data_IF_788484759315
#
_entry.id   IF_788484759315
#
_cell.length_a   1.000
_cell.length_b   1.000
_cell.length_c   1.000
_cell.angle_alpha   90.00
_cell.angle_beta   90.00
_cell.angle_gamma   90.00
#
_symmetry.space_group_name_H-M   'P 1'
#
loop_
_entity.id
_entity.type
_entity.pdbx_description
1 polymer ?
#
# COMPACT_ATOMS: atom_id res chain seq x y z
N UNK A 1 38.14 -11.57 -9.85
CA UNK A 1 38.03 -10.24 -10.47
C UNK A 1 38.85 -9.12 -9.80
N UNK A 2 38.66 -8.92 -8.54
CA UNK A 2 38.82 -7.50 -7.54
C UNK A 2 40.50 -7.82 -7.42
N UNK A 3 40.48 -9.34 -6.85
CA UNK A 3 42.40 -9.88 -6.79
C UNK A 3 43.02 -9.77 -7.85
N UNK A 4 42.63 -9.62 -8.91
CA UNK A 4 43.45 -9.73 -10.37
C UNK A 4 43.79 -8.56 -10.74
N UNK A 5 42.86 -7.68 -10.04
CA UNK A 5 42.46 -5.83 -11.07
C UNK A 5 43.54 -5.02 -9.88
N UNK A 6 43.35 -5.88 -8.53
CA UNK A 6 44.58 -4.96 -7.85
C UNK A 6 45.98 -5.17 -8.11
N UNK A 7 46.21 -6.73 -8.23
CA UNK A 7 47.52 -6.94 -8.64
C UNK A 7 48.16 -6.16 -9.61
N UNK A 8 47.33 -6.19 -11.32
CA UNK A 8 47.67 -5.58 -12.17
C UNK A 8 47.89 -3.90 -11.97
N UNK A 9 47.68 -3.15 -10.71
CA UNK A 9 47.79 -2.13 -10.36
C UNK A 9 49.13 -1.49 -9.60
N UNK A 10 49.85 -2.67 -9.43
CA UNK A 10 51.15 -2.64 -8.09
C UNK A 10 50.78 -2.67 -6.90
N UNK A 11 49.60 -2.36 -6.21
CA UNK A 11 48.75 -1.78 -5.52
C UNK A 11 48.89 -2.78 -4.11
N UNK A 12 49.39 -4.17 -4.19
CA UNK A 12 48.95 -5.30 -3.88
C UNK A 12 50.71 -5.87 -3.30
N UNK A 13 51.94 -5.47 -4.13
CA UNK A 13 53.34 -5.39 -3.96
C UNK A 13 53.59 -4.68 -2.26
N UNK A 14 52.97 -3.36 -1.69
CA UNK A 14 53.16 -2.86 -0.87
C UNK A 14 52.63 -3.33 0.92
N UNK A 15 51.75 -3.82 0.70
CA UNK A 15 50.93 -4.21 1.99
C UNK A 15 50.35 -5.49 2.04
N UNK A 16 50.79 -6.48 3.33
CA UNK A 16 50.15 -7.80 3.80
C UNK A 16 48.54 -7.84 3.97
N UNK A 17 48.01 -6.70 2.78
CA UNK A 17 46.53 -6.65 3.11
C UNK A 17 45.69 -7.88 2.25
N UNK A 18 45.16 -9.22 2.95
CA UNK A 18 44.54 -9.80 2.51
C UNK A 18 42.85 -9.58 2.02
N UNK A 19 42.39 -9.30 0.90
CA UNK A 19 41.40 -9.19 0.14
C UNK A 19 40.50 -9.87 0.55
N UNK A 20 39.02 -10.07 1.30
CA UNK A 20 38.18 -10.90 2.09
C UNK A 20 37.50 -11.79 0.82
N UNK A 21 37.73 -12.78 0.82
CA UNK A 21 36.74 -13.96 -0.14
C UNK A 21 35.30 -13.69 -0.43
N UNK A 22 34.85 -12.97 0.82
CA UNK A 22 33.00 -12.51 1.14
C UNK A 22 33.18 -11.25 0.70
N UNK A 23 32.31 -10.71 -0.40
CA UNK A 23 31.94 -9.86 -0.63
C UNK A 23 30.87 -9.23 0.67
N UNK A 24 30.78 -9.60 1.82
CA UNK A 24 30.20 -8.84 2.73
C UNK A 24 30.61 -8.42 3.91
N UNK A 25 31.93 -9.40 4.14
CA UNK A 25 33.62 -8.66 4.78
C UNK A 25 33.82 -7.69 4.47
N UNK A 26 33.62 -7.18 3.10
CA UNK A 26 34.45 -6.15 2.26
C UNK A 26 33.07 -5.01 2.50
N UNK A 27 31.82 -5.54 2.54
CA UNK A 27 30.98 -4.02 2.92
C UNK A 27 30.38 -3.95 4.47
N UNK A 28 31.05 -4.77 5.30
CA UNK A 28 30.47 -4.54 6.64
C UNK A 28 31.28 -3.42 7.00
N UNK A 29 32.85 -3.33 6.88
CA UNK A 29 33.43 -1.86 7.42
C UNK A 29 32.55 -0.37 6.62
N UNK A 30 31.96 -0.88 5.51
CA UNK A 30 31.19 0.77 4.87
C UNK A 30 29.94 0.96 5.48
N UNK A 31 29.19 0.43 6.64
CA UNK A 31 28.26 0.46 7.08
C UNK A 31 26.90 0.82 5.79
N UNK A 32 26.88 -0.18 5.35
CA UNK A 32 25.63 0.50 4.08
C UNK A 32 24.06 -0.01 3.80
N UNK A 33 24.27 -1.12 5.22
CA UNK A 33 22.89 -1.47 5.64
C UNK A 33 22.05 -0.23 6.10
N UNK A 34 20.88 -0.02 5.66
CA UNK A 34 19.97 0.93 6.16
C UNK A 34 19.53 0.61 7.58
N UNK A 35 19.50 1.95 8.65
CA UNK A 35 19.63 1.53 9.89
C UNK A 35 17.53 1.44 9.86
N UNK A 36 17.19 0.35 10.61
CA UNK A 36 15.94 -0.50 10.87
C UNK A 36 15.80 -0.31 12.74
N UNK A 37 14.86 -0.15 12.80
CA UNK A 37 14.06 -0.32 13.74
C UNK A 37 13.12 -1.21 14.01
N UNK A 38 13.28 -2.22 15.15
CA UNK A 38 12.16 -3.41 15.64
C UNK A 38 11.07 -3.32 16.56
N UNK A 39 10.47 -2.74 16.31
CA UNK A 39 8.92 -3.25 17.38
C UNK A 39 8.34 -3.90 17.46
N UNK A 40 7.66 -4.42 18.91
CA UNK A 40 6.70 -5.52 19.09
C UNK A 40 5.10 -4.76 18.39
N UNK A 41 4.86 -5.91 17.35
CA UNK A 41 3.49 -5.58 16.82
C UNK A 41 2.37 -6.44 17.68
N UNK A 42 1.33 -6.52 17.77
CA UNK A 42 0.17 -6.99 18.66
C UNK A 42 -0.26 -8.54 16.81
N UNK A 43 -0.27 -8.88 17.29
CA UNK A 43 -0.70 -10.18 16.10
C UNK A 43 -2.02 -10.38 16.22
N UNK A 44 -2.79 -9.71 16.78
CA UNK A 44 -3.92 -9.73 16.73
C UNK A 44 -4.74 -8.03 16.65
N UNK A 45 -4.31 -7.00 17.06
CA UNK A 45 -4.97 -5.83 16.40
C UNK A 45 -3.98 -4.69 16.04
N UNK A 46 -2.21 -5.70 15.55
CA UNK A 46 -1.50 -4.81 15.11
C UNK A 46 -1.03 -3.03 16.33
N UNK A 47 -1.54 -3.18 17.09
CA UNK A 47 -1.10 -2.14 17.92
C UNK A 47 0.69 -2.52 18.72
N UNK A 48 1.69 -1.47 18.66
CA UNK A 48 3.17 -1.34 18.89
C UNK A 48 3.71 -1.16 19.90
N UNK A 49 4.85 -1.57 20.54
CA UNK A 49 5.20 -1.50 21.67
C UNK A 49 6.79 -1.30 21.67
N UNK A 50 7.01 -0.45 21.89
CA UNK A 50 8.40 -0.01 21.81
C UNK A 50 9.47 -1.66 22.67
N UNK A 51 10.30 -2.18 22.15
CA UNK A 51 11.02 -2.87 22.80
C UNK A 51 12.57 -3.31 22.04
N UNK A 52 13.54 -3.20 23.25
CA UNK A 52 14.85 -3.83 23.06
C UNK A 52 15.50 -5.27 23.60
N UNK A 53 16.40 -5.57 22.60
CA UNK A 53 17.05 -6.84 23.06
C UNK A 53 18.15 -6.17 24.21
N UNK A 54 18.36 -5.05 24.43
CA UNK A 54 19.20 -5.13 25.69
C UNK A 54 18.57 -4.95 26.85
N UNK A 55 16.91 -4.84 26.79
CA UNK A 55 16.07 -4.41 27.95
C UNK A 55 14.84 -5.30 27.64
N UNK A 56 14.88 -6.06 28.22
CA UNK A 56 13.94 -7.60 28.08
C UNK A 56 12.79 -7.03 28.95
N UNK A 57 13.12 -6.30 30.22
CA UNK A 57 11.69 -6.19 31.15
C UNK A 57 11.72 -4.28 30.81
N UNK A 58 11.90 -3.53 29.64
CA UNK A 58 11.60 -2.50 29.07
C UNK A 58 9.68 -2.43 29.05
N UNK A 59 9.73 -1.39 28.63
CA UNK A 59 8.29 -0.96 28.19
C UNK A 59 6.87 -1.47 27.41
N UNK A 60 7.36 -2.79 26.78
CA UNK A 60 6.76 -4.05 26.36
C UNK A 60 6.37 -4.83 27.17
N UNK A 61 4.86 -4.34 27.38
CA UNK A 61 4.06 -6.15 28.26
C UNK A 61 4.08 -7.36 27.86
N UNK A 62 3.66 -7.90 28.80
CA UNK A 62 3.61 -9.29 28.14
C UNK A 62 2.59 -9.65 27.40
N UNK A 63 1.51 -9.18 27.15
CA UNK A 63 0.03 -9.06 27.26
C UNK A 63 -0.80 -7.97 26.72
N UNK A 64 -1.18 -7.84 25.24
CA UNK A 64 -1.62 -6.50 24.58
C UNK A 64 -2.35 -5.43 25.27
N UNK A 65 -2.27 -4.62 25.91
CA UNK A 65 -3.24 -3.68 26.58
C UNK A 65 -4.18 -2.79 25.47
N UNK A 66 -3.89 -3.09 24.35
CA UNK A 66 -4.66 -1.94 23.63
C UNK A 66 -6.07 -1.86 23.82
N UNK A 67 -7.30 -0.80 23.74
CA UNK A 67 -8.51 -0.98 23.73
C UNK A 67 -8.87 -0.23 22.63
N UNK A 68 -9.96 -0.57 21.70
CA UNK A 68 -10.25 -0.29 20.57
C UNK A 68 -11.14 0.85 21.05
N UNK A 69 -11.72 0.87 21.39
CA UNK A 69 -12.32 2.19 22.36
C UNK A 69 -12.53 2.09 23.72
N UNK A 70 -12.90 3.43 24.57
CA UNK A 70 -12.78 3.16 26.27
C UNK A 70 -14.03 2.26 26.76
N UNK A 71 -14.77 1.65 25.71
CA UNK A 71 -15.61 0.98 26.87
C UNK A 71 -15.37 -0.81 25.57
N UNK A 72 -14.71 -0.71 25.26
CA UNK A 72 -14.12 -2.38 24.30
C UNK A 72 -13.44 -3.05 25.73
N UNK A 73 -13.51 -4.49 25.59
CA UNK A 73 -12.49 -5.12 25.98
C UNK A 73 -11.05 -4.62 25.36
N UNK A 74 -10.22 -5.39 26.69
CA UNK A 74 -8.75 -4.83 26.30
C UNK A 74 -8.02 -6.37 25.19
N UNK A 75 -7.52 -6.10 24.04
CA UNK A 75 -7.20 -6.66 23.32
C UNK A 75 -6.62 -8.54 23.72
N UNK A 76 -5.72 -8.26 25.09
CA UNK A 76 -4.93 -9.05 25.81
C UNK A 76 -4.13 -10.16 25.25
N UNK A 77 -3.87 -10.07 24.20
CA UNK A 77 -3.23 -11.09 23.09
C UNK A 77 -1.90 -10.83 23.78
N UNK A 78 -0.77 -12.36 23.76
CA UNK A 78 0.35 -12.30 24.28
C UNK A 78 1.24 -11.55 22.95
N UNK A 79 2.33 -11.02 23.32
CA UNK A 79 3.56 -10.39 22.74
C UNK A 79 4.45 -10.68 22.44
N UNK A 80 4.75 -12.06 23.53
CA UNK A 80 6.30 -12.80 23.72
C UNK A 80 6.26 -13.87 24.05
N UNK A 81 6.79 -14.62 23.78
CA UNK A 81 6.96 -16.24 23.63
C UNK A 81 7.45 -16.36 25.20
N UNK A 82 6.67 -17.41 25.39
CA UNK A 82 6.83 -18.08 26.52
C UNK A 82 8.34 -19.13 26.70
N UNK A 83 9.17 -18.43 27.64
CA UNK A 83 10.89 -19.03 28.10
C UNK A 83 10.54 -19.28 29.23
N UNK A 84 11.16 -20.26 29.28
CA UNK A 84 11.37 -20.39 31.54
C UNK A 84 12.21 -19.46 31.58
N UNK A 85 13.32 -18.96 31.08
CA UNK A 85 14.31 -18.13 31.36
C UNK A 85 13.83 -16.67 30.71
N UNK A 86 13.28 -15.82 31.45
CA UNK A 86 12.15 -14.42 31.15
C UNK A 86 13.37 -13.77 30.33
N UNK A 87 15.04 -13.87 30.48
CA UNK A 87 16.25 -13.16 29.82
C UNK A 87 16.26 -13.70 28.02
N UNK A 88 15.47 -14.79 28.00
CA UNK A 88 15.28 -15.31 26.18
C UNK A 88 14.03 -14.64 25.90
N UNK A 89 12.70 -14.01 26.34
CA UNK A 89 11.28 -14.14 26.12
C UNK A 89 11.24 -13.22 24.71
N UNK A 90 11.31 -13.50 23.81
CA UNK A 90 11.17 -12.72 22.25
C UNK A 90 10.19 -12.40 21.88
N UNK A 91 9.76 -11.30 21.07
CA UNK A 91 8.60 -10.70 20.60
C UNK A 91 8.03 -12.11 19.95
N UNK A 92 6.47 -12.14 19.76
CA UNK A 92 5.66 -12.79 18.62
C UNK A 92 5.53 -12.54 17.10
N UNK A 93 5.70 -11.20 17.19
CA UNK A 93 5.53 -10.35 16.16
C UNK A 93 6.76 -9.42 16.10
N UNK A 94 7.15 -8.99 14.97
CA UNK A 94 7.72 -7.63 14.90
C UNK A 94 7.39 -6.77 13.66
N UNK A 95 7.24 -5.36 13.99
CA UNK A 95 6.88 -5.18 12.76
C UNK A 95 8.68 -3.89 12.37
N UNK A 96 9.17 -4.37 11.29
CA UNK A 96 9.97 -3.59 10.89
C UNK A 96 10.44 -2.11 10.23
N UNK A 97 10.72 -1.05 10.38
CA UNK A 97 10.75 0.10 9.83
C UNK A 97 12.32 0.58 10.02
N UNK A 98 12.35 1.41 8.47
CA UNK A 98 13.35 2.15 8.39
C UNK A 98 13.18 3.55 9.03
N UNK A 99 14.54 3.86 9.61
CA UNK A 99 14.94 5.24 9.71
C UNK A 99 15.36 6.63 8.41
N UNK A 100 13.69 7.41 8.87
CA UNK A 100 13.83 7.78 7.81
C UNK A 100 14.83 9.21 7.75
N UNK A 101 15.21 9.70 8.65
CA UNK A 101 16.33 10.93 8.80
C UNK A 101 17.69 9.97 8.20
N UNK A 102 18.23 9.13 8.96
CA UNK A 102 18.95 8.34 8.40
C UNK A 102 19.10 8.04 6.78
N UNK A 103 18.08 7.43 6.09
CA UNK A 103 17.79 7.66 4.49
C UNK A 103 18.03 9.16 4.00
N UNK A 104 17.22 10.22 4.80
CA UNK A 104 17.61 11.47 4.00
C UNK A 104 19.04 11.80 4.22
N UNK A 105 19.97 11.69 4.99
CA UNK A 105 21.27 11.92 4.84
C UNK A 105 22.03 11.58 3.74
N UNK A 106 21.77 9.74 3.80
CA UNK A 106 21.95 9.30 2.70
C UNK A 106 21.78 9.71 1.39
N UNK A 107 20.31 10.10 0.70
CA UNK A 107 20.02 10.70 -0.15
C UNK A 107 21.01 11.87 -0.88
N UNK A 108 21.09 12.95 0.24
CA UNK A 108 21.70 14.37 0.60
C UNK A 108 23.07 13.92 0.40
N UNK A 109 23.99 12.50 0.66
CA UNK A 109 25.32 12.15 0.57
C UNK A 109 25.84 12.13 -1.00
N UNK A 110 24.80 11.72 -1.86
CA UNK A 110 25.01 11.63 -3.28
C UNK A 110 24.89 12.77 -4.17
N UNK A 111 25.90 13.58 -4.71
CA UNK A 111 26.29 14.80 -5.70
C UNK A 111 25.11 14.94 -6.48
N UNK A 112 24.93 13.59 -7.33
CA UNK A 112 24.02 13.85 -8.66
C UNK A 112 22.77 13.53 -7.71
N UNK A 113 22.28 13.27 -6.56
CA UNK A 113 21.05 12.73 -6.05
C UNK A 113 20.30 14.45 -5.68
N UNK A 114 21.04 14.82 -5.03
CA UNK A 114 21.24 16.00 -4.19
C UNK A 114 20.81 17.34 -5.22
N UNK A 115 21.65 17.56 -6.18
CA UNK A 115 21.55 18.05 -7.37
C UNK A 115 20.16 18.29 -8.39
N UNK A 116 19.52 17.29 -8.32
CA UNK A 116 18.29 17.06 -8.60
C UNK A 116 16.86 17.60 -7.51
N UNK A 117 17.13 16.97 -6.15
CA UNK A 117 16.57 17.35 -5.24
C UNK A 117 16.40 18.70 -4.91
N UNK A 118 17.12 19.91 -5.33
CA UNK A 118 17.51 21.23 -5.27
C UNK A 118 16.60 21.72 -6.68
N UNK A 119 16.49 21.28 -7.41
CA UNK A 119 15.69 21.77 -8.29
C UNK A 119 14.56 21.60 -8.47
N UNK A 120 14.07 23.28 -8.19
CA UNK A 120 12.49 23.66 -8.47
C UNK A 120 11.79 22.99 -9.84
N UNK A 121 10.68 21.96 -9.19
CA UNK A 121 10.31 21.36 -10.73
C UNK A 121 9.24 22.44 -11.66
N UNK A 122 9.76 22.62 -12.79
CA UNK A 122 9.12 23.43 -13.46
C UNK A 122 7.71 22.62 -14.26
N UNK A 123 6.72 23.34 -13.98
CA UNK A 123 5.24 23.12 -14.78
C UNK A 123 5.78 23.32 -16.20
N UNK A 124 4.84 22.12 -17.04
CA UNK A 124 4.96 21.98 -18.48
C UNK A 124 4.42 23.88 -18.90
N UNK A 125 5.22 23.83 -20.33
CA UNK A 125 5.19 25.36 -20.51
C UNK A 125 4.27 25.18 -22.05
N UNK A 126 3.50 24.32 -22.15
CA UNK A 126 2.45 23.92 -23.27
C UNK A 126 1.09 24.06 -22.27
N UNK A 127 0.26 24.72 -22.58
CA UNK A 127 -0.71 25.12 -21.73
C UNK A 127 -1.98 23.76 -22.15
N UNK A 128 -2.38 22.91 -21.36
CA UNK A 128 -2.83 21.57 -21.59
C UNK A 128 -2.29 20.44 -21.62
N UNK A 129 -0.92 20.27 -21.66
CA UNK A 129 -0.12 19.48 -21.63
C UNK A 129 0.42 19.54 -20.39
N UNK A 130 0.38 17.66 -19.45
CA UNK A 130 1.08 17.12 -18.85
C UNK A 130 1.88 16.61 -18.62
N UNK A 131 3.05 16.20 -17.87
CA UNK A 131 4.33 15.49 -18.30
C UNK A 131 4.71 15.23 -16.96
N UNK A 132 4.46 15.78 -15.83
CA UNK A 132 4.90 15.30 -14.53
C UNK A 132 3.96 15.64 -13.62
N UNK A 133 3.70 14.76 -12.47
CA UNK A 133 2.78 15.24 -11.00
C UNK A 133 2.64 16.87 -10.73
N UNK A 134 3.90 17.44 -11.03
CA UNK A 134 4.06 18.49 -10.40
C UNK A 134 3.57 19.93 -11.55
N UNK A 135 3.27 18.96 -12.38
CA UNK A 135 2.12 20.10 -13.72
C UNK A 135 0.59 20.28 -13.03
N UNK A 136 0.05 19.35 -12.32
CA UNK A 136 -0.79 19.05 -11.03
C UNK A 136 -1.10 20.58 -10.41
N UNK A 137 -2.15 21.39 -10.38
CA UNK A 137 -2.12 22.68 -9.10
C UNK A 137 -2.24 22.11 -7.76
N UNK A 138 -2.77 21.03 -7.23
CA UNK A 138 -2.93 20.37 -6.16
C UNK A 138 -0.99 20.66 -5.59
N UNK A 139 -0.28 19.97 -6.48
CA UNK A 139 1.60 20.25 -6.23
C UNK A 139 1.41 21.40 -6.29
N UNK A 140 1.95 22.22 -7.17
CA UNK A 140 2.06 23.52 -7.40
C UNK A 140 1.26 24.34 -6.62
N UNK A 141 0.42 24.63 -6.18
CA UNK A 141 -0.21 25.74 -5.48
C UNK A 141 -0.05 24.95 -3.80
N UNK A 142 0.53 24.44 -3.37
CA UNK A 142 0.60 23.30 -2.38
C UNK A 142 1.42 24.49 -1.63
N UNK A 143 1.47 25.19 -0.07
CA UNK A 143 2.00 25.76 0.80
C UNK A 143 2.56 25.32 1.83
N UNK A 144 3.58 25.90 2.59
CA UNK A 144 4.75 25.29 3.24
C UNK A 144 4.01 25.85 4.80
N UNK A 145 4.55 25.60 5.95
CA UNK A 145 4.65 26.02 6.92
C UNK A 145 4.85 27.69 7.25
N UNK A 146 5.02 28.45 6.02
CA UNK A 146 5.37 29.47 6.36
C UNK A 146 4.75 30.36 5.67
N UNK A 147 4.24 29.76 4.70
CA UNK A 147 2.52 30.25 4.08
C UNK A 147 3.03 30.34 2.84
N UNK A 148 3.99 29.73 2.10
CA UNK A 148 4.41 30.09 0.93
C UNK A 148 4.51 28.94 -0.01
N UNK A 149 4.50 28.99 -1.07
CA UNK A 149 4.46 27.53 -1.94
C UNK A 149 5.57 27.06 -1.43
N UNK A 150 5.45 25.82 -1.38
CA UNK A 150 6.16 24.67 -0.70
C UNK A 150 7.79 24.97 -1.26
N UNK A 151 7.92 25.21 -2.79
CA UNK A 151 8.83 24.70 -3.47
C UNK A 151 9.65 26.06 -3.59
N UNK A 152 9.14 27.23 -2.73
CA UNK A 152 9.68 28.35 -3.11
C UNK A 152 10.51 28.54 -1.88
N UNK A 153 11.46 28.02 -1.71
CA UNK A 153 12.48 27.94 -0.40
C UNK A 153 13.94 28.69 -0.47
N UNK A 154 14.03 29.28 0.72
CA UNK A 154 15.51 29.70 1.24
C UNK A 154 16.81 28.42 -0.12
N UNK A 155 18.00 29.15 -0.12
CA UNK A 155 18.67 28.48 -1.41
C UNK A 155 19.67 27.72 -0.22
N UNK A 156 19.62 27.32 1.16
CA UNK A 156 20.35 26.65 1.71
C UNK A 156 19.30 25.37 2.21
N UNK A 157 18.05 25.65 2.24
CA UNK A 157 16.86 24.76 2.70
C UNK A 157 16.47 23.64 1.44
N UNK A 158 16.43 22.31 1.96
CA UNK A 158 16.06 21.53 1.24
C UNK A 158 14.40 21.23 1.66
N UNK A 159 13.84 20.79 0.59
CA UNK A 159 11.98 20.66 0.51
C UNK A 159 11.83 19.45 -0.35
N UNK A 160 11.18 18.60 0.23
CA UNK A 160 10.95 17.16 -0.63
C UNK A 160 9.53 17.05 -0.57
N UNK A 161 8.52 16.16 -1.31
CA UNK A 161 7.51 16.41 -1.57
C UNK A 161 7.69 14.51 -1.77
N UNK A 162 6.64 13.65 -0.75
CA UNK A 162 6.98 12.47 -0.76
C UNK A 162 5.09 11.66 -1.35
N UNK A 163 5.38 11.01 -1.80
CA UNK A 163 3.72 10.05 -1.95
C UNK A 163 4.12 8.98 -1.34
N UNK A 164 2.99 8.37 -0.61
CA UNK A 164 3.14 7.24 0.04
C UNK A 164 2.42 6.12 -0.74
N UNK A 165 3.05 4.58 -0.59
CA UNK A 165 2.43 3.98 -1.45
C UNK A 165 2.28 2.63 -0.24
N UNK A 166 1.29 1.70 -0.45
CA UNK A 166 1.36 0.34 0.27
C UNK A 166 0.61 -0.69 -0.28
N UNK A 167 1.95 -1.70 -0.60
CA UNK A 167 1.29 -2.92 -1.19
C UNK A 167 1.60 -4.15 -0.67
N UNK A 168 0.70 -5.23 -0.89
CA UNK A 168 0.55 -6.91 -0.59
C UNK A 168 1.36 -7.68 -1.62
N UNK A 169 2.45 -8.26 -0.88
CA UNK A 169 2.87 -9.32 -1.83
C UNK A 169 2.95 -10.93 -0.85
N UNK A 170 3.02 -11.85 -1.95
CA UNK A 170 2.94 -13.47 -1.24
C UNK A 170 4.83 -13.36 -1.25
N UNK A 171 5.27 -13.54 -0.71
CA UNK A 171 7.17 -13.96 -0.92
C UNK A 171 7.07 -15.19 -1.37
N UNK A 172 6.02 -16.21 -1.30
CA UNK A 172 6.66 -17.66 -1.51
C UNK A 172 5.80 -18.15 -2.86
N UNK A 173 4.71 -17.00 -3.35
CA UNK A 173 4.07 -17.33 -4.47
C UNK A 173 2.36 -18.05 -4.66
N UNK A 174 1.76 -18.24 -5.15
CA UNK A 174 0.55 -18.73 -4.98
C UNK A 174 0.31 -20.25 -4.74
N UNK A 175 1.53 -20.69 -4.80
CA UNK A 175 1.28 -22.75 -5.13
C UNK A 175 2.06 -23.54 -4.42
N UNK A 176 3.06 -22.62 -3.67
CA UNK A 176 3.72 -23.41 -2.17
C UNK A 176 3.44 -23.66 -1.34
N UNK A 177 2.62 -24.81 -0.43
CA UNK A 177 2.07 -24.88 0.97
C UNK A 177 1.06 -25.20 1.45
N UNK A 178 0.18 -23.88 1.09
CA UNK A 178 -1.22 -23.76 1.14
C UNK A 178 -1.57 -22.84 2.19
N UNK A 179 -0.36 -22.09 2.92
CA UNK A 179 0.17 -21.00 3.63
C UNK A 179 0.15 -19.88 3.25
N UNK A 180 -1.41 -18.74 2.68
CA UNK A 180 -1.17 -17.53 2.28
C UNK A 180 -0.29 -16.85 3.14
N UNK A 181 1.16 -16.27 3.14
CA UNK A 181 1.83 -15.71 4.21
C UNK A 181 1.43 -14.30 2.89
N UNK A 182 0.76 -13.32 3.28
CA UNK A 182 0.98 -12.13 2.73
C UNK A 182 1.73 -11.17 3.18
N UNK A 183 2.14 -10.42 2.80
CA UNK A 183 3.24 -9.57 3.76
C UNK A 183 3.07 -8.08 3.09
N UNK A 184 3.05 -6.58 3.83
CA UNK A 184 2.62 -5.62 2.54
C UNK A 184 3.75 -4.32 3.14
N UNK A 185 4.31 -3.69 2.50
CA UNK A 185 5.57 -2.92 2.47
C UNK A 185 4.41 -2.02 2.24
N UNK A 186 5.11 -0.59 3.29
CA UNK A 186 4.78 0.64 3.06
C UNK A 186 6.03 1.26 2.21
N UNK A 187 5.88 2.04 1.31
CA UNK A 187 7.55 2.82 0.40
C UNK A 187 6.59 4.78 0.68
N UNK A 188 8.47 5.32 0.51
CA UNK A 188 7.85 6.71 0.03
C UNK A 188 8.52 6.37 -1.46
N UNK A 189 7.55 7.79 -2.11
CA UNK A 189 8.75 7.86 -3.77
C UNK A 189 8.69 9.25 -3.43
N UNK A 190 10.13 9.82 -3.56
CA UNK A 190 10.51 11.11 -3.45
C UNK A 190 10.14 11.86 -4.98
N UNK A 191 9.07 12.79 -5.30
CA UNK A 191 8.19 13.62 -6.73
C UNK A 191 9.81 14.46 -7.09
N UNK A 192 10.93 15.29 -5.76
CA UNK A 192 11.36 15.92 -6.70
C UNK A 192 12.29 15.37 -7.51
N UNK A 193 12.81 13.90 -7.38
CA UNK A 193 13.41 13.18 -8.25
C UNK A 193 12.80 13.24 -9.74
N UNK A 194 13.50 13.18 -11.10
CA UNK A 194 13.03 13.13 -12.30
C UNK A 194 12.25 11.59 -12.62
N UNK A 195 11.48 11.49 -13.33
CA UNK A 195 10.59 10.34 -13.64
C UNK A 195 11.96 8.81 -13.57
N UNK A 196 12.81 9.28 -14.38
CA UNK A 196 13.85 7.93 -14.74
C UNK A 196 14.72 7.89 -13.52
N UNK A 197 14.55 8.86 -12.47
CA UNK A 197 15.39 8.54 -10.91
C UNK A 197 14.26 7.98 -9.85
N UNK A 198 12.79 8.73 -9.91
CA UNK A 198 12.37 8.65 -9.24
C UNK A 198 11.75 7.01 -8.68
N UNK A 199 11.74 6.32 -9.09
CA UNK A 199 11.11 4.37 -9.12
C UNK A 199 12.48 3.84 -9.02
N UNK A 200 13.36 4.07 -8.71
CA UNK A 200 14.91 3.09 -8.92
C UNK A 200 14.79 2.67 -7.61
N UNK A 201 15.05 1.57 -7.47
CA UNK A 201 15.01 0.94 -5.98
C UNK A 201 15.97 1.56 -4.75
N UNK A 202 17.54 2.19 -5.43
CA UNK A 202 18.18 3.11 -4.38
C UNK A 202 17.48 4.47 -3.93
N UNK A 203 16.35 4.66 -4.73
CA UNK A 203 16.00 5.91 -4.34
C UNK A 203 14.56 5.76 -3.64
N UNK A 204 13.94 4.64 -3.64
CA UNK A 204 12.42 4.42 -3.07
C UNK A 204 13.16 3.93 -1.65
N UNK A 205 12.09 4.65 -0.72
CA UNK A 205 12.25 4.60 0.58
C UNK A 205 11.42 3.23 1.14
N UNK A 206 11.57 2.50 1.60
CA UNK A 206 11.21 1.23 2.43
C UNK A 206 11.00 1.85 3.72
N UNK A 207 10.18 2.33 4.00
CA UNK A 207 9.72 2.66 5.37
C UNK A 207 9.33 1.43 6.26
N UNK A 208 8.54 0.72 6.13
CA UNK A 208 8.28 -0.83 7.02
C UNK A 208 7.60 -2.16 6.05
N UNK A 209 7.94 -3.36 6.67
CA UNK A 209 7.31 -4.26 6.19
C UNK A 209 6.22 -4.62 7.09
N UNK A 210 4.75 -4.92 7.30
CA UNK A 210 4.07 -5.52 7.55
C UNK A 210 3.82 -6.59 8.10
N UNK A 211 4.16 -7.21 8.90
CA UNK A 211 3.70 -8.82 8.84
C UNK A 211 2.40 -9.59 8.92
N UNK A 212 2.81 -10.24 8.46
CA UNK A 212 1.67 -11.13 7.81
C UNK A 212 0.98 -12.24 8.99
N UNK A 213 0.47 -12.61 8.92
CA UNK A 213 0.05 -13.50 7.49
C UNK A 213 -1.85 -12.73 7.61
N UNK A 214 -2.08 -11.80 8.05
CA UNK A 214 -3.47 -10.92 8.00
C UNK A 214 -3.07 -9.37 7.26
N UNK A 215 -3.48 -9.32 6.58
CA UNK A 215 -3.45 -7.61 6.56
C UNK A 215 -4.07 -6.53 7.71
N UNK A 216 -3.78 -5.46 7.91
CA UNK A 216 -4.57 -4.75 8.88
C UNK A 216 -5.74 -4.27 7.82
N UNK A 217 -6.69 -3.81 9.37
CA UNK A 217 -7.88 -3.25 9.09
C UNK A 217 -7.60 -1.81 8.88
N UNK A 218 -8.46 -0.80 8.43
CA UNK A 218 -8.17 0.84 8.25
C UNK A 218 -7.81 1.22 9.84
N UNK A 219 -8.51 0.67 11.17
CA UNK A 219 -7.91 1.05 12.00
C UNK A 219 -6.12 0.82 12.94
N UNK A 220 -6.35 -0.41 12.35
CA UNK A 220 -4.96 -1.56 12.34
C UNK A 220 -3.85 -0.93 12.37
N UNK A 221 -3.80 -0.24 10.56
CA UNK A 221 -2.74 0.47 9.84
C UNK A 221 -2.30 1.65 10.45
N UNK A 222 -3.21 2.15 10.92
CA UNK A 222 -2.53 3.83 12.11
C UNK A 222 -1.78 3.53 12.88
N UNK A 223 -1.52 2.44 13.57
CA UNK A 223 -0.80 1.82 14.28
C UNK A 223 0.82 1.70 13.88
N UNK A 224 0.96 1.11 12.21
CA UNK A 224 2.18 1.02 11.91
C UNK A 224 2.47 2.35 11.33
N UNK A 225 1.73 3.39 10.76
CA UNK A 225 1.81 4.58 10.09
C UNK A 225 2.08 5.56 11.46
N UNK A 226 1.95 5.66 12.49
CA UNK A 226 2.09 6.22 13.79
C UNK A 226 3.71 7.38 13.86
N UNK A 227 4.86 5.97 13.23
CA UNK A 227 6.36 6.13 13.68
C UNK A 227 6.72 7.80 12.12
N UNK A 228 6.02 7.13 11.40
CA UNK A 228 6.16 7.66 10.01
C UNK A 228 5.32 8.54 10.11
N UNK A 229 4.20 9.41 10.57
CA UNK A 229 3.41 10.57 10.87
C UNK A 229 4.33 11.40 11.65
N UNK A 230 4.80 10.85 12.99
CA UNK A 230 5.80 11.37 13.76
C UNK A 230 6.91 12.08 13.42
N UNK A 231 7.56 11.15 12.62
CA UNK A 231 8.78 11.76 11.62
C UNK A 231 8.68 13.38 10.41
N UNK A 232 7.09 12.55 9.67
CA UNK A 232 6.60 13.85 8.93
C UNK A 232 6.37 14.99 9.11
N UNK A 233 5.80 14.84 10.55
CA UNK A 233 5.20 16.50 11.72
C UNK A 233 7.03 16.82 12.07
N UNK A 234 7.84 16.57 12.46
CA UNK A 234 8.79 16.95 12.61
C UNK A 234 9.15 17.76 11.32
N UNK A 235 9.75 16.86 10.35
CA UNK A 235 10.33 17.69 9.19
C UNK A 235 9.54 18.76 8.78
N UNK A 236 7.85 18.42 9.09
CA UNK A 236 7.20 19.84 8.81
C UNK A 236 7.39 20.64 9.49
N UNK A 237 7.45 20.37 10.72
CA UNK A 237 7.03 21.57 11.96
C UNK A 237 8.29 22.65 12.09
N UNK A 238 9.74 21.75 12.32
CA UNK A 238 10.97 21.85 12.55
C UNK A 238 12.06 21.74 11.36
N UNK A 239 11.38 20.70 10.45
CA UNK A 239 12.79 20.03 9.82
C UNK A 239 14.04 19.52 10.32
N UNK A 240 14.68 18.83 9.62
CA UNK A 240 15.90 18.28 9.91
C UNK A 240 17.71 18.97 9.92
N UNK A 241 18.28 19.13 10.40
CA UNK A 241 19.23 19.77 9.96
C UNK A 241 20.88 18.62 9.97
N UNK A 242 20.84 18.32 8.43
CA UNK A 242 22.17 17.72 8.62
C UNK A 242 23.75 18.16 8.15
N UNK A 243 23.96 17.66 9.00
CA UNK A 243 25.78 18.58 9.36
C UNK A 243 26.71 18.86 8.85
N UNK A 244 26.33 18.03 7.02
CA UNK A 244 27.14 17.94 6.22
C UNK A 244 26.29 17.30 4.99
N UNK A 245 25.85 17.51 3.64
CA UNK A 245 25.75 16.89 2.73
C UNK A 245 26.98 17.07 1.46
N UNK A 246 26.42 16.49 0.14
CA UNK A 246 27.75 16.48 -0.92
C UNK A 246 27.57 17.93 -1.26
N UNK A 247 26.88 18.42 -1.23
CA UNK A 247 26.58 20.04 -1.83
C UNK A 247 26.94 21.42 -0.78
N UNK A 248 26.89 21.15 0.41
CA UNK A 248 26.94 21.41 1.78
C UNK A 248 27.65 21.18 2.77
N UNK A 249 28.78 21.48 2.88
CA UNK A 249 30.17 21.26 3.59
C UNK A 249 29.53 21.19 4.74
N UNK A 250 28.67 22.82 5.22
CA UNK A 250 28.08 23.30 6.47
C UNK A 250 26.94 22.50 7.32
N UNK A 251 26.28 21.90 6.19
CA UNK A 251 25.15 21.22 6.45
C UNK A 251 23.96 22.03 6.21
N UNK A 252 22.90 21.61 5.68
CA UNK A 252 21.68 22.29 5.84
C UNK A 252 19.73 22.14 6.02
N UNK A 253 19.12 22.92 6.66
CA UNK A 253 18.20 21.99 6.76
C UNK A 253 17.28 21.60 6.46
N UNK A 254 16.34 20.44 6.36
CA UNK A 254 15.87 19.79 5.47
C UNK A 254 14.23 19.35 5.96
N UNK A 255 13.28 19.82 4.82
CA UNK A 255 11.94 19.63 5.31
C UNK A 255 11.20 18.72 4.85
N UNK A 256 9.96 18.05 4.85
CA UNK A 256 9.35 17.09 4.26
C UNK A 256 7.85 17.51 3.83
N UNK A 257 7.23 17.06 3.22
CA UNK A 257 5.86 16.26 3.47
C UNK A 257 5.61 15.12 2.48
N UNK A 258 4.41 14.87 2.67
CA UNK A 258 3.74 13.55 2.34
C UNK A 258 2.47 14.13 1.77
N UNK A 259 2.20 13.97 0.03
CA UNK A 259 1.05 14.58 -0.11
C UNK A 259 0.37 13.69 -0.91
N UNK A 260 0.31 12.81 -2.16
CA UNK A 260 -0.50 11.74 -2.56
C UNK A 260 -0.23 10.43 -2.02
N UNK A 261 -1.31 9.49 -1.78
CA UNK A 261 -1.42 8.13 -1.48
C UNK A 261 -1.55 7.64 -2.27
N UNK A 262 -0.95 7.20 -3.47
CA UNK A 262 -1.26 6.19 -4.67
C UNK A 262 -0.75 4.45 -4.15
N UNK A 263 -2.23 4.16 -4.33
CA UNK A 263 -1.87 2.58 -3.91
C UNK A 263 -2.91 1.91 -4.90
N UNK A 264 -3.54 0.66 -4.89
CA UNK A 264 -4.51 0.51 -5.30
C UNK A 264 -5.57 0.99 -4.13
N UNK A 265 -6.99 0.68 -5.07
CA UNK A 265 -8.34 1.30 -4.30
C UNK A 265 -7.93 0.77 -2.82
N UNK A 266 -8.37 0.07 -2.28
CA UNK A 266 -8.14 -0.98 -0.74
C UNK A 266 -7.49 -0.72 -0.48
N UNK A 267 -6.01 -0.23 -0.54
CA UNK A 267 -5.02 0.27 0.28
C UNK A 267 -4.89 1.34 0.63
N UNK A 268 -5.27 2.61 -0.32
CA UNK A 268 -5.37 3.75 -0.68
C UNK A 268 -6.42 4.22 0.41
N UNK A 269 -7.52 3.57 0.24
CA UNK A 269 -9.42 3.75 0.89
C UNK A 269 -8.90 3.11 2.73
N UNK A 270 -8.00 2.40 2.82
CA UNK A 270 -7.94 1.56 4.00
C UNK A 270 -7.04 2.58 4.65
N UNK A 271 -5.55 3.10 3.78
CA UNK A 271 -4.53 4.07 4.41
C UNK A 271 -5.22 5.41 4.97
N UNK A 272 -6.36 6.06 3.75
CA UNK A 272 -6.74 6.91 4.09
C UNK A 272 -8.07 7.44 5.18
N UNK A 273 -8.26 6.00 5.71
CA UNK A 273 -9.89 6.24 6.75
C UNK A 273 -11.30 6.32 5.88
N UNK A 274 -11.47 5.79 4.77
CA UNK A 274 -12.23 6.07 4.02
C UNK A 274 -12.79 4.66 3.86
N UNK A 275 -14.40 4.61 3.29
CA UNK A 275 -14.76 3.39 2.78
C UNK A 275 -14.32 2.56 1.91
N UNK A 276 -14.35 1.43 2.26
CA UNK A 276 -14.44 0.45 0.46
C UNK A 276 -15.34 0.37 -0.37
N UNK A 277 -15.01 -0.68 -1.26
CA UNK A 277 -15.99 -0.63 -1.98
C UNK A 277 -17.33 -0.98 -1.93
N UNK A 278 -17.43 -1.92 -1.03
CA UNK A 278 -18.88 -2.63 -0.90
C UNK A 278 -19.54 -1.70 0.42
N UNK A 279 -18.99 -0.25 0.84
CA UNK A 279 -19.70 0.44 1.77
C UNK A 279 -20.46 1.48 1.17
N UNK A 280 -21.59 1.47 1.68
CA UNK A 280 -22.57 3.09 0.99
C UNK A 280 -21.79 3.89 0.80
N UNK A 281 -20.50 4.68 1.35
CA UNK A 281 -20.29 5.80 0.87
C UNK A 281 -18.76 5.24 -0.03
N UNK A 282 -18.80 4.33 -1.19
CA UNK A 282 -17.72 3.77 -2.13
C UNK A 282 -16.76 4.64 -2.36
N UNK A 283 -17.44 5.91 -2.76
CA UNK A 283 -16.60 7.01 -3.80
C UNK A 283 -15.65 7.61 -2.56
N UNK A 284 -13.90 7.31 -3.13
CA UNK A 284 -13.18 8.75 -2.27
C UNK A 284 -13.59 9.98 -2.95
N UNK A 285 -13.57 10.45 -3.87
CA UNK A 285 -14.08 12.02 -4.44
C UNK A 285 -15.52 12.63 -4.09
N UNK A 286 -16.42 11.68 -3.94
CA UNK A 286 -17.74 12.16 -4.02
C UNK A 286 -18.98 11.42 -2.75
N UNK A 287 -19.48 11.86 -2.03
CA UNK A 287 -20.96 11.36 -1.65
C UNK A 287 -21.60 10.72 -2.32
N UNK A 288 -21.46 10.40 -3.12
CA UNK A 288 -22.65 9.27 -4.09
C UNK A 288 -22.81 7.81 -3.09
N UNK A 289 -23.60 7.39 -2.84
CA UNK A 289 -24.05 6.39 -2.50
C UNK A 289 -23.92 4.92 -3.14
N UNK A 290 -23.38 3.55 -2.52
CA UNK A 290 -23.84 2.87 -3.90
C UNK A 290 -24.71 1.88 -4.15
N UNK A 291 -26.05 2.52 -3.86
CA UNK A 291 -27.76 2.32 -4.29
C UNK A 291 -27.66 3.40 -5.12
N UNK A 292 -27.17 4.64 -5.32
CA UNK A 292 -27.06 5.13 -6.42
C UNK A 292 -26.23 5.27 -7.87
N UNK A 293 -25.20 3.97 -7.31
CA UNK A 293 -24.02 4.06 -8.54
C UNK A 293 -24.13 3.75 -9.52
N UNK A 294 -25.45 3.91 -10.43
CA UNK A 294 -26.05 4.20 -11.72
C UNK A 294 -26.26 5.40 -12.07
N UNK A 295 -26.40 6.30 -11.07
CA UNK A 295 -26.85 8.14 -11.28
C UNK A 295 -25.33 8.32 -11.99
N UNK A 296 -25.21 8.54 -13.92
CA UNK A 296 -24.14 8.84 -14.23
C UNK A 296 -24.43 10.09 -14.32
N UNK A 297 -24.80 11.28 -13.80
CA UNK A 297 -24.92 12.71 -13.83
C UNK A 297 -24.25 13.34 -13.07
N UNK A 298 -23.15 13.55 -13.24
CA UNK A 298 -21.61 13.95 -12.42
C UNK A 298 -22.09 15.44 -11.75
N UNK A 299 -22.98 15.81 -12.60
CA UNK A 299 -23.47 17.22 -11.69
C UNK A 299 -24.31 16.74 -10.50
N UNK A 300 -24.28 15.96 -10.08
CA UNK A 300 -25.61 15.95 -8.74
C UNK A 300 -24.66 15.25 -8.13
N UNK A 301 -23.42 14.85 -7.85
CA UNK A 301 -22.38 14.16 -7.07
C UNK A 301 -21.92 15.50 -6.31
N UNK A 302 -22.60 15.65 -4.98
CA UNK A 302 -21.67 16.74 -4.39
C UNK A 302 -20.46 15.42 -4.01
N UNK A 303 -19.29 16.66 -4.12
CA UNK A 303 -18.24 16.74 -3.68
C UNK A 303 -18.04 16.12 -2.04
N UNK A 304 -17.13 15.27 -1.99
CA UNK A 304 -16.51 15.43 -0.68
C UNK A 304 -15.58 16.42 0.09
N UNK A 305 -15.60 17.38 1.27
CA UNK A 305 -14.80 18.38 1.81
C UNK A 305 -14.00 17.49 3.09
N UNK A 306 -13.09 18.75 2.88
CA UNK A 306 -11.86 18.28 4.00
C UNK A 306 -12.84 18.30 5.82
N UNK A 307 -13.28 19.22 5.83
CA UNK A 307 -13.70 20.05 7.08
C UNK A 307 -14.71 19.11 7.65
N UNK A 308 -15.81 18.33 6.87
CA UNK A 308 -16.78 17.52 7.11
C UNK A 308 -16.00 16.10 7.55
N UNK A 309 -15.02 15.75 6.43
CA UNK A 309 -14.32 14.73 6.94
C UNK A 309 -13.61 14.66 8.16
N UNK A 310 -12.96 15.61 8.31
CA UNK A 310 -12.27 15.48 9.62
C UNK A 310 -12.94 15.44 10.84
N UNK A 311 -14.33 16.18 10.69
CA UNK A 311 -15.06 16.16 11.76
C UNK A 311 -15.97 14.59 12.08
N UNK A 312 -15.84 14.00 10.77
CA UNK A 312 -16.23 12.63 11.14
C UNK A 312 -15.75 11.95 11.74
N UNK A 313 -14.46 11.75 11.09
CA UNK A 313 -13.14 11.04 11.48
C UNK A 313 -12.85 11.04 12.97
N UNK A 314 -12.68 12.47 13.22
CA UNK A 314 -12.49 12.77 15.12
C UNK A 314 -13.63 12.16 15.61
N UNK A 315 -15.18 12.70 15.56
CA UNK A 315 -16.33 11.85 16.05
C UNK A 315 -15.75 10.15 15.83
N UNK A 316 -15.74 9.58 14.91
CA UNK A 316 -15.18 8.20 14.81
C UNK A 316 -14.49 7.70 15.68
N UNK A 317 -12.92 8.55 15.98
CA UNK A 317 -11.83 8.02 16.77
C UNK A 317 -12.46 8.16 18.44
N UNK A 318 -13.18 9.58 18.40
CA UNK A 318 -13.80 9.56 19.92
C UNK A 318 -14.92 8.90 20.37
N UNK A 319 -15.49 7.88 19.58
CA UNK A 319 -16.76 7.35 20.05
C UNK A 319 -16.13 6.37 21.35
N UNK A 320 -17.44 5.88 22.10
CA UNK A 320 -16.95 5.23 22.93
C UNK A 320 -17.59 3.91 23.07
N UNK A 321 -17.81 3.63 22.11
CA UNK A 321 -18.25 2.10 21.65
C UNK A 321 -17.50 1.53 19.98
N UNK A 322 -17.44 0.40 19.81
CA UNK A 322 -17.45 0.25 18.09
C UNK A 322 -19.20 0.00 17.38
N UNK A 323 -19.96 -0.11 18.48
CA UNK A 323 -21.14 0.24 17.61
C UNK A 323 -21.36 1.87 17.31
N UNK A 324 -20.72 2.84 17.94
CA UNK A 324 -21.07 3.95 17.68
C UNK A 324 -20.05 4.15 16.68
N UNK A 325 -18.82 3.51 16.81
CA UNK A 325 -17.98 3.62 15.07
C UNK A 325 -18.63 2.84 14.06
N UNK A 326 -19.25 1.61 14.27
CA UNK A 326 -19.52 1.36 13.12
C UNK A 326 -21.32 2.56 12.57
N UNK A 327 -21.54 3.07 13.58
CA UNK A 327 -22.83 4.26 13.35
C UNK A 327 -22.19 5.18 12.35
N UNK A 328 -21.46 5.86 13.21
CA UNK A 328 -20.36 7.29 12.09
C UNK A 328 -20.08 6.37 11.20
N UNK A 329 -19.64 5.69 10.90
CA UNK A 329 -18.82 5.12 9.58
C UNK A 329 -19.89 4.85 8.53
N UNK A 330 -21.03 3.96 8.82
CA UNK A 330 -22.24 3.78 7.90
C UNK A 330 -22.98 4.99 7.68
N UNK A 331 -23.12 6.39 8.58
CA UNK A 331 -23.94 7.60 8.33
C UNK A 331 -22.82 8.08 7.11
N UNK A 332 -21.39 8.48 7.19
CA UNK A 332 -20.86 9.41 6.76
C UNK A 332 -19.73 8.77 5.80
N UNK A 333 -19.23 7.67 6.30
CA UNK A 333 -18.45 7.06 5.32
C UNK A 333 -16.95 7.07 6.21
N UNK A 334 -16.29 7.55 6.62
CA UNK A 334 -15.28 8.42 7.07
C UNK A 334 -14.46 7.49 8.53
N UNK A 335 -13.52 7.23 8.76
CA UNK A 335 -12.73 6.80 9.99
C UNK A 335 -11.56 7.43 10.23
N UNK A 336 -11.04 7.60 11.17
CA UNK A 336 -9.64 8.25 11.62
C UNK A 336 -8.41 7.27 11.02
N UNK A 337 -7.35 8.40 10.46
CA UNK A 337 -6.47 8.25 9.53
C UNK A 337 -5.29 8.67 10.22
N UNK A 338 -4.24 8.02 10.63
CA UNK A 338 -3.66 8.97 11.30
C UNK A 338 -2.75 9.77 10.48
N UNK A 339 -2.49 9.73 9.26
CA UNK A 339 -2.39 10.67 8.49
C UNK A 339 -3.03 12.26 8.49
N UNK A 340 -4.41 12.37 9.10
CA UNK A 340 -4.92 13.74 9.24
C UNK A 340 -4.54 14.33 10.48
N UNK A 341 -3.21 13.46 11.06
CA UNK A 341 -2.46 14.35 12.20
C UNK A 341 -1.46 15.65 11.52
N UNK A 342 -1.01 15.35 10.13
CA UNK A 342 -0.39 16.14 9.31
C UNK A 342 -1.20 17.66 8.70
N UNK A 343 -1.15 18.58 9.64
CA UNK A 343 -1.80 19.88 9.66
C UNK A 343 -1.90 20.09 7.80
N UNK A 344 -1.29 19.62 6.83
CA UNK A 344 -1.65 19.95 5.60
C UNK A 344 -2.23 19.00 4.82
N UNK A 345 -2.34 17.72 5.57
CA UNK A 345 -2.92 16.43 4.64
C UNK A 345 -4.66 16.30 4.77
N UNK A 346 -5.34 16.46 3.08
CA UNK A 346 -6.48 16.08 2.85
C UNK A 346 -6.63 15.17 1.77
N UNK A 347 -7.44 14.15 2.51
CA UNK A 347 -7.53 13.34 1.95
C UNK A 347 -8.89 13.20 0.56
N UNK A 348 -9.33 14.38 0.57
CA UNK A 348 -10.50 14.74 -0.93
C UNK A 348 -9.08 15.30 -1.69
N UNK A 349 -8.19 15.99 -2.04
CA UNK A 349 -7.59 15.89 -2.81
C UNK A 349 -5.93 15.05 -2.54
N UNK A 350 -5.53 14.05 -2.26
CA UNK A 350 -4.05 13.26 -1.90
C UNK A 350 -4.64 11.74 -2.38
N UNK A 351 -5.56 11.61 -2.16
CA UNK A 351 -6.29 9.99 -2.23
C UNK A 351 -6.47 10.14 -3.68
N UNK A 352 -5.58 9.39 -4.56
CA UNK A 352 -4.83 9.31 -6.04
C UNK A 352 -5.76 7.70 -6.39
N UNK A 353 -6.47 8.04 -7.89
CA UNK A 353 -6.52 6.64 -8.40
C UNK A 353 -5.48 6.13 -8.73
N UNK A 354 -5.06 4.97 -8.87
CA UNK A 354 -3.94 4.50 -9.59
C UNK A 354 -4.18 3.79 -11.10
N UNK A 355 -3.73 3.97 -11.91
CA UNK A 355 -4.29 4.29 -12.68
C UNK A 355 -3.64 2.90 -13.41
N UNK A 356 -2.74 2.24 -13.45
CA UNK A 356 -2.49 1.04 -13.62
C UNK A 356 -3.65 -0.36 -12.83
N UNK A 357 -4.09 -0.02 -11.59
CA UNK A 357 -5.23 -1.32 -11.04
C UNK A 357 -6.33 -0.26 -11.62
N UNK A 358 -6.55 1.01 -11.73
CA UNK A 358 -8.06 0.96 -11.72
C UNK A 358 -8.24 1.11 -13.11
N UNK A 359 -7.45 1.27 -14.30
CA UNK A 359 -7.42 1.38 -15.97
C UNK A 359 -7.21 0.49 -16.43
N UNK A 360 -5.52 0.38 -16.33
CA UNK A 360 -5.46 -0.70 -17.26
C UNK A 360 -5.18 -2.87 -16.81
N UNK A 361 -5.21 -2.46 -15.44
CA UNK A 361 -5.94 -3.93 -15.28
C UNK A 361 -6.67 -4.52 -14.87
N UNK A 362 -8.17 -3.16 -14.85
CA UNK A 362 -9.62 -3.73 -15.08
C UNK A 362 -10.18 -3.27 -15.34
N UNK A 363 -10.45 -2.14 -15.61
CA UNK A 363 -11.56 -1.24 -17.25
C UNK A 363 -11.25 -1.38 -18.13
N UNK A 364 -9.76 -1.39 -18.70
CA UNK A 364 -9.34 -1.84 -20.26
C UNK A 364 -9.52 -3.11 -20.48
N UNK A 365 -8.68 -4.09 -19.41
CA UNK A 365 -8.51 -5.33 -19.18
C UNK A 365 -9.88 -5.92 -19.59
N UNK A 366 -10.82 -5.65 -18.78
CA UNK A 366 -12.43 -6.30 -19.55
C UNK A 366 -13.11 -5.29 -20.36
N UNK A 367 -12.74 -4.14 -20.98
CA UNK A 367 -13.21 -3.68 -22.14
C UNK A 367 -12.51 -4.80 -23.53
N UNK A 368 -11.45 -4.65 -23.59
CA UNK A 368 -10.60 -5.50 -24.67
C UNK A 368 -11.22 -6.87 -24.54
N UNK A 369 -11.40 -7.52 -23.40
CA UNK A 369 -11.82 -9.09 -23.10
C UNK A 369 -13.16 -9.08 -23.17
N UNK A 370 -13.90 -8.50 -22.76
CA UNK A 370 -15.55 -8.68 -22.54
C UNK A 370 -16.56 -8.08 -23.66
N UNK A 371 -16.01 -7.04 -24.04
CA UNK A 371 -16.53 -6.00 -25.07
C UNK A 371 -16.23 -5.91 -26.39
N UNK A 372 -14.87 -6.26 -26.50
CA UNK A 372 -14.08 -6.56 -27.79
C UNK A 372 -13.58 -8.01 -27.92
N UNK A 373 -14.00 -8.80 -27.57
CA UNK A 373 -14.02 -9.95 -27.70
C UNK A 373 -12.73 -10.48 -27.73
N UNK A 374 -11.33 -9.91 -27.63
CA UNK A 374 -10.35 -10.14 -27.83
C UNK A 374 -9.51 -10.94 -26.72
N UNK A 375 -9.18 -12.34 -26.83
CA UNK A 375 -8.49 -12.96 -26.39
C UNK A 375 -6.85 -12.93 -26.21
N UNK A 376 -6.52 -12.25 -25.70
CA UNK A 376 -4.89 -11.56 -25.01
C UNK A 376 -4.71 -12.99 -24.34
N UNK A 377 -4.25 -14.01 -24.39
CA UNK A 377 -3.30 -14.96 -23.71
C UNK A 377 -2.66 -14.32 -22.78
N UNK A 378 -2.62 -13.47 -22.16
CA UNK A 378 -1.16 -13.56 -21.00
C UNK A 378 -0.27 -14.94 -20.89
N UNK A 379 0.90 -14.14 -21.33
CA UNK A 379 2.31 -15.05 -20.82
C UNK A 379 2.18 -15.73 -19.50
N UNK A 380 2.00 -16.85 -19.04
CA UNK A 380 2.20 -17.57 -17.87
C UNK A 380 2.87 -16.15 -16.60
N UNK A 381 1.37 -16.48 -15.54
CA UNK A 381 1.81 -15.69 -14.07
C UNK A 381 0.51 -15.16 -13.73
N UNK A 382 -0.28 -14.54 -14.17
CA UNK A 382 -1.84 -14.52 -13.56
C UNK A 382 -3.07 -15.34 -14.17
N UNK A 383 -2.79 -16.30 -14.37
CA UNK A 383 -3.76 -17.20 -15.04
C UNK A 383 -4.62 -17.25 -14.46
N UNK A 384 -5.84 -16.91 -15.11
CA UNK A 384 -6.99 -16.94 -15.23
C UNK A 384 -7.07 -19.01 -15.28
N UNK A 385 -7.65 -19.67 -14.39
CA UNK A 385 -7.57 -21.32 -15.00
C UNK A 385 -7.63 -21.15 -16.66
N UNK A 386 -6.50 -21.80 -17.42
CA UNK A 386 -6.88 -22.47 -18.53
C UNK A 386 -8.24 -23.25 -18.78
N UNK A 387 -9.41 -22.58 -19.13
CA UNK A 387 -10.70 -23.10 -19.16
C UNK A 387 -10.95 -24.46 -20.84
N UNK A 388 -9.84 -24.90 -20.94
CA UNK A 388 -9.94 -26.04 -21.93
C UNK A 388 -10.41 -27.34 -21.27
N UNK A 389 -11.48 -27.22 -21.94
CA UNK A 389 -11.77 -29.05 -21.59
C UNK A 389 -11.67 -29.67 -22.16
N UNK A 390 -11.58 -31.24 -21.81
CA UNK A 390 -11.15 -32.58 -22.55
C UNK A 390 -12.65 -32.79 -23.33
N UNK A 391 -12.60 -33.23 -24.88
CA UNK A 391 -14.08 -33.30 -25.35
C UNK A 391 -14.96 -34.73 -24.11
N UNK A 392 -14.05 -35.45 -23.69
CA UNK A 392 -15.11 -36.05 -22.69
C UNK A 392 -15.75 -35.39 -21.99
N UNK A 393 -14.96 -34.55 -21.60
CA UNK A 393 -15.01 -33.96 -20.06
C UNK A 393 -16.47 -32.30 -20.55
N UNK A 394 -16.28 -32.10 -21.52
CA UNK A 394 -17.42 -31.38 -22.32
C UNK A 394 -18.75 -31.98 -22.48
N UNK A 395 -18.56 -33.38 -23.03
CA UNK A 395 -20.00 -33.65 -23.36
C UNK A 395 -20.73 -34.15 -22.34
N UNK A 396 -19.57 -34.91 -21.47
CA UNK A 396 -20.37 -34.91 -19.88
C UNK A 396 -21.08 -34.20 -18.83
N UNK A 397 -20.33 -32.46 -18.98
CA UNK A 397 -21.06 -30.92 -18.72
C UNK A 397 -22.72 -30.71 -19.73
N UNK A 398 -21.97 -31.21 -20.69
CA UNK A 398 -23.29 -30.64 -21.63
C UNK A 398 -24.42 -31.59 -21.06
N UNK A 399 -24.64 -32.61 -21.29
CA UNK A 399 -25.23 -33.99 -20.94
C UNK A 399 -26.01 -33.83 -19.38
N UNK A 400 -24.96 -33.56 -18.38
CA UNK A 400 -25.49 -33.24 -16.92
C UNK A 400 -26.49 -31.69 -17.07
N UNK A 401 -26.32 -30.58 -18.19
CA UNK A 401 -27.12 -29.51 -18.21
C UNK A 401 -28.15 -29.70 -19.24
N UNK A 402 -28.39 -30.83 -19.90
CA UNK A 402 -29.59 -30.53 -20.62
C UNK A 402 -30.37 -31.85 -19.70
N UNK A 403 -29.70 -32.31 -19.02
CA UNK A 403 -31.05 -33.33 -17.69
C UNK A 403 -31.75 -32.08 -16.90
N UNK A 404 -31.24 -30.57 -16.98
CA UNK A 404 -31.88 -30.35 -16.10
C UNK A 404 -31.76 -30.62 -14.42
N UNK A 405 -31.08 -31.45 -13.92
CA UNK A 405 -30.49 -31.48 -12.55
C UNK A 405 -29.50 -30.90 -11.94
N UNK A 406 -29.73 -30.29 -10.31
CA UNK A 406 -28.40 -29.41 -9.39
C UNK A 406 -27.73 -30.57 -9.21
N UNK A 407 -28.67 -31.47 -8.88
CA UNK A 407 -27.45 -32.61 -8.75
C UNK A 407 -26.35 -32.99 -9.06
N UNK A 408 -26.66 -33.53 -10.94
CA UNK A 408 -25.52 -33.84 -11.72
C UNK A 408 -24.95 -32.42 -11.72
N UNK A 409 -24.97 -31.28 -11.76
CA UNK A 409 -24.46 -30.48 -12.05
C UNK A 409 -23.18 -30.10 -11.13
N UNK A 410 -23.68 -30.46 -9.75
CA UNK A 410 -23.05 -30.18 -8.89
C UNK A 410 -21.77 -31.38 -8.63
N UNK A 411 -21.85 -32.41 -9.22
CA UNK A 411 -20.74 -33.49 -8.98
C UNK A 411 -19.28 -32.64 -10.21
N UNK A 412 -19.68 -31.84 -10.88
CA UNK A 412 -18.67 -31.25 -12.09
C UNK A 412 -17.91 -29.90 -10.73
N UNK A 413 -16.27 -29.99 -11.23
CA UNK A 413 -15.86 -28.74 -10.80
C UNK A 413 -16.05 -28.06 -10.97
N UNK A 414 -16.10 -26.57 -10.30
CA UNK A 414 -16.62 -25.13 -10.73
C UNK A 414 -15.77 -24.58 -11.58
N UNK A 415 -14.61 -25.11 -12.81
CA UNK A 415 -13.99 -24.75 -13.40
C UNK A 415 -14.79 -24.79 -15.02
N UNK A 416 -15.47 -26.44 -14.89
CA UNK A 416 -16.39 -27.02 -15.64
C UNK A 416 -17.18 -26.46 -15.94
N UNK A 417 -18.16 -25.91 -14.81
CA UNK A 417 -19.56 -24.58 -14.94
C UNK A 417 -18.92 -23.42 -15.31
N UNK A 418 -17.34 -23.22 -15.14
CA UNK A 418 -17.41 -21.42 -15.69
C UNK A 418 -17.28 -21.41 -17.29
N UNK A 419 -16.50 -22.84 -17.75
CA UNK A 419 -15.91 -23.06 -19.42
C UNK A 419 -17.80 -23.26 -19.96
N UNK A 420 -18.30 -23.44 -19.38
CA UNK A 420 -20.03 -24.05 -19.94
C UNK A 420 -20.96 -22.85 -20.14
N UNK A 421 -20.92 -21.51 -18.82
CA UNK A 421 -21.50 -20.68 -18.78
C UNK A 421 -20.78 -19.36 -19.96
N UNK A 422 -19.31 -19.91 -19.73
CA UNK A 422 -18.81 -18.76 -21.01
C UNK A 422 -19.27 -19.23 -22.01
N UNK A 423 -19.03 -20.11 -22.40
CA UNK A 423 -19.89 -20.83 -24.48
C UNK A 423 -21.20 -20.38 -24.13
N UNK A 424 -22.15 -20.28 -23.25
CA UNK A 424 -23.57 -20.18 -22.95
C UNK A 424 -23.51 -18.18 -23.32
N UNK A 425 -22.68 -17.59 -23.21
CA UNK A 425 -22.52 -16.19 -22.85
C UNK A 425 -23.26 -15.63 -21.69
N UNK A 426 -23.27 -16.79 -20.92
CA UNK A 426 -23.53 -16.11 -19.13
C UNK A 426 -22.73 -15.75 -18.44
N UNK A 427 -22.73 -14.56 -17.26
CA UNK A 427 -21.82 -14.65 -16.35
C UNK A 427 -21.45 -15.97 -15.53
N UNK A 428 -19.98 -16.04 -15.84
CA UNK A 428 -18.96 -17.11 -15.10
C UNK A 428 -18.03 -17.16 -14.11
N UNK A 429 -18.55 -15.66 -13.36
CA UNK A 429 -17.95 -15.36 -12.02
C UNK A 429 -18.95 -16.20 -10.93
N UNK A 430 -18.01 -15.92 -10.22
CA UNK A 430 -18.92 -16.31 -8.07
C UNK A 430 -18.84 -17.63 -8.06
N UNK A 431 -19.55 -18.31 -7.11
CA UNK A 431 -19.45 -19.29 -6.64
C UNK A 431 -20.15 -20.22 -6.91
N UNK A 432 -20.01 -21.73 -6.80
CA UNK A 432 -20.12 -22.31 -7.80
C UNK A 432 -21.71 -22.88 -8.09
N UNK A 433 -22.52 -22.20 -6.89
CA UNK A 433 -23.75 -22.38 -6.67
C UNK A 433 -25.11 -21.49 -7.69
N UNK A 434 -24.31 -20.37 -7.87
CA UNK A 434 -24.11 -19.57 -8.62
C UNK A 434 -24.05 -19.56 -10.27
N UNK A 435 -23.00 -20.55 -10.19
CA UNK A 435 -22.85 -20.74 -11.69
C UNK A 435 -23.92 -22.10 -12.01
N UNK A 436 -24.15 -22.81 -11.19
CA UNK A 436 -25.66 -24.00 -11.31
C UNK A 436 -26.37 -23.39 -11.28
N UNK A 437 -27.12 -22.23 -10.31
CA UNK A 437 -28.34 -21.60 -10.88
C UNK A 437 -28.69 -21.02 -12.08
N UNK A 438 -27.39 -20.30 -12.82
CA UNK A 438 -27.24 -19.36 -14.12
C UNK A 438 -27.78 -20.52 -15.31
N UNK A 439 -26.86 -21.82 -15.17
CA UNK A 439 -27.32 -23.20 -16.04
C UNK A 439 -28.48 -23.09 -16.16
N UNK A 440 -29.73 -23.51 -14.96
CA UNK A 440 -30.56 -23.67 -14.78
C UNK A 440 -31.36 -23.06 -15.12
N UNK A 441 -31.34 -21.87 -15.11
CA UNK A 441 -32.36 -20.59 -15.06
C UNK A 441 -32.05 -20.98 -16.97
N UNK A 442 -30.55 -20.91 -17.76
CA UNK A 442 -30.53 -20.63 -19.43
C UNK A 442 -31.68 -22.20 -19.70
N UNK A 443 -31.76 -23.18 -19.43
CA UNK A 443 -32.13 -24.24 -19.65
C UNK A 443 -33.58 -24.34 -19.78
N UNK A 444 -34.49 -23.85 -18.54
CA UNK A 444 -35.49 -23.52 -18.17
C UNK A 444 -36.35 -22.10 -18.80
N UNK A 445 -35.35 -21.77 -19.46
CA UNK A 445 -35.57 -20.19 -20.62
C UNK A 445 -36.27 -19.08 -19.55
N UNK A 446 -36.07 -19.15 -18.36
CA UNK A 446 -35.84 -17.86 -17.73
C UNK A 446 -35.38 -16.70 -18.08
N UNK A 447 -36.43 -15.34 -18.44
CA UNK A 447 -35.00 -14.39 -18.58
C UNK A 447 -33.92 -14.24 -17.55
N UNK A 448 -32.75 -14.25 -18.17
CA UNK A 448 -31.71 -13.69 -17.14
C UNK A 448 -31.86 -12.81 -16.40
N UNK A 449 -31.95 -12.72 -15.33
CA UNK A 449 -32.22 -11.73 -14.41
C UNK A 449 -30.56 -11.41 -14.03
N UNK A 450 -29.53 -11.61 -14.68
CA UNK A 450 -27.83 -10.94 -14.85
C UNK A 450 -27.12 -10.84 -15.66
N UNK A 451 -28.10 -9.71 -16.42
CA UNK A 451 -26.95 -8.78 -17.75
C UNK A 451 -26.63 -7.48 -16.22
N UNK A 452 -25.27 -8.06 -15.83
CA UNK A 452 -24.23 -7.01 -15.69
C UNK A 452 -22.73 -7.05 -15.90
#
# INVERSE_FOLDING_TARGET
MLQLSLSKSGYLEKSSVSVPSDIRTVLQPLNLDPETRAIVCCPKCFATYDWTPSDPQGPCPEFCVYQGTPNSSICGRRLRTMNPTPQLSLPTRQFYYQDLHHWLARMYSRPDIEDYLDKVPTSATTAGKMEDIWDGTVLRDFTGPDGLPFMQKPRAEGRLVFGLNMDGFHPHGSREGGKRTAICGIYLVCFNLPPALRFKTENVFLFGIVPGPQEPSTHEVNHLLKPLVDDLLLLWNFGIYLSRTARYSFGRLVRAALLPVICDLPAARRVAGLGGHASGHFCSECLLKLDDINNLDSHTWRRRDYQSHMEHALRWKGAATESERTQVFREYGAKWSELLRLPYWDPTKYVVIDSMHGFYLRLYLRHVRDVWGMNVKLEDGDGFPDLNMSEGDLSAVHTALQSGKRTTLEEFPRHHLQYLCRNLGLHYGGRKSTLINLLLAYVSGLPNVIQC
#
